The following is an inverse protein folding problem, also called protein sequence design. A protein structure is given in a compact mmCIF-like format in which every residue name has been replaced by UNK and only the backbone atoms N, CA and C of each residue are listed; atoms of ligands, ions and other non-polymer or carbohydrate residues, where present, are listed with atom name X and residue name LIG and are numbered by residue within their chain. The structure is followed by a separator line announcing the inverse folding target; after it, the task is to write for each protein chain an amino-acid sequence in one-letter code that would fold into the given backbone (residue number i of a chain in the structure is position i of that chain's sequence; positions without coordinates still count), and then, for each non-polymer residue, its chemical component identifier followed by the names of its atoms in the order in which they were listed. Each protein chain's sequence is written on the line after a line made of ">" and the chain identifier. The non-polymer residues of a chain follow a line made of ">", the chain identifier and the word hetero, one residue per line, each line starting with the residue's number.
data_IF_206162579596
#
_entry.id   IF_206162579596
#
_cell.length_a   1.000
_cell.length_b   1.000
_cell.length_c   1.000
_cell.angle_alpha   90.00
_cell.angle_beta   90.00
_cell.angle_gamma   90.00
#
_symmetry.space_group_name_H-M   'P 1'
#
loop_
_entity.id
_entity.type
_entity.pdbx_description
1 polymer ?
#
# COMPACT_ATOMS: atom_id res chain seq x y z
N UNK A 1 13.05 4.62 -19.85
CA UNK A 1 12.87 5.68 -20.24
C UNK A 1 10.77 5.60 -20.22
N UNK A 2 10.23 4.97 -21.14
CA UNK A 2 8.62 4.83 -20.79
C UNK A 2 8.04 4.99 -19.41
N UNK A 3 8.98 4.26 -18.30
CA UNK A 3 8.05 3.90 -17.23
C UNK A 3 8.65 4.92 -16.65
N UNK A 4 9.55 5.97 -16.22
CA UNK A 4 10.02 7.13 -15.79
C UNK A 4 9.18 8.05 -16.33
N UNK A 5 8.93 8.41 -17.30
CA UNK A 5 8.08 9.23 -18.41
C UNK A 5 6.53 9.65 -17.94
N UNK A 6 6.04 8.21 -17.98
CA UNK A 6 4.97 8.03 -16.80
C UNK A 6 4.81 8.26 -15.69
N UNK A 7 5.70 8.12 -14.78
CA UNK A 7 5.82 8.92 -13.09
C UNK A 7 6.07 9.98 -13.10
N UNK A 8 6.62 10.67 -14.34
CA UNK A 8 7.05 12.05 -14.25
C UNK A 8 5.99 13.04 -14.69
N UNK A 9 4.57 12.70 -15.78
CA UNK A 9 3.80 12.98 -16.22
C UNK A 9 2.46 12.65 -14.88
N UNK A 10 2.78 11.51 -14.15
CA UNK A 10 1.92 11.45 -13.05
C UNK A 10 2.04 11.64 -11.91
N UNK A 11 3.17 12.56 -11.68
CA UNK A 11 3.97 13.12 -10.97
C UNK A 11 2.92 14.81 -11.10
N UNK A 12 3.60 15.11 -11.90
CA UNK A 12 3.13 16.74 -12.57
C UNK A 12 1.35 16.54 -12.61
N UNK A 13 0.40 15.53 -12.67
CA UNK A 13 -0.84 15.85 -12.57
C UNK A 13 -1.20 15.74 -11.19
N UNK A 14 -0.20 15.06 -9.88
CA UNK A 14 -0.74 14.87 -9.16
C UNK A 14 -0.16 16.94 -8.58
N UNK A 15 0.68 17.29 -8.82
CA UNK A 15 0.65 18.98 -8.49
C UNK A 15 -0.22 19.63 -9.21
N UNK A 16 -0.74 19.29 -10.27
CA UNK A 16 -1.21 20.55 -11.23
C UNK A 16 -2.47 20.31 -11.43
N UNK A 17 -2.92 18.88 -11.28
CA UNK A 17 -4.39 18.49 -11.57
C UNK A 17 -4.93 18.10 -10.39
N UNK A 18 -6.78 17.98 -11.11
CA UNK A 18 -8.07 18.21 -9.58
C UNK A 18 -7.89 16.42 -9.32
N UNK A 19 -8.33 16.61 -7.94
CA UNK A 19 -8.69 15.35 -7.45
C UNK A 19 -10.35 15.06 -8.64
N UNK A 20 -9.98 13.43 -8.62
CA UNK A 20 -11.07 13.09 -10.01
C UNK A 20 -10.33 13.44 -11.68
N UNK A 21 -9.75 14.08 -11.34
CA UNK A 21 -9.22 14.65 -12.72
C UNK A 21 -8.43 12.93 -13.73
N UNK A 22 -9.11 13.02 -14.81
CA UNK A 22 -8.57 11.77 -15.95
C UNK A 22 -7.42 11.81 -16.19
N UNK A 23 -6.74 10.70 -16.39
CA UNK A 23 -5.33 10.54 -17.06
C UNK A 23 -5.26 10.84 -18.53
N UNK A 24 -3.94 11.57 -18.60
CA UNK A 24 -3.73 12.23 -19.98
C UNK A 24 -3.53 11.55 -21.17
N UNK A 25 -3.58 11.36 -22.27
CA UNK A 25 -3.29 10.56 -23.12
C UNK A 25 -2.01 10.20 -23.08
N UNK A 26 -0.90 11.14 -22.71
CA UNK A 26 0.72 10.93 -22.27
C UNK A 26 1.18 10.09 -21.71
N UNK A 27 0.12 10.57 -20.76
CA UNK A 27 0.20 9.37 -18.89
C UNK A 27 -0.21 7.53 -19.76
N UNK A 28 -1.13 7.85 -20.14
CA UNK A 28 -1.89 6.19 -20.88
C UNK A 28 -0.66 5.57 -21.83
N UNK A 29 -0.20 6.59 -22.91
CA UNK A 29 0.45 5.99 -24.01
C UNK A 29 2.12 5.36 -23.10
N UNK A 30 2.77 6.08 -22.13
CA UNK A 30 3.81 5.88 -21.59
C UNK A 30 4.12 4.66 -20.65
N UNK A 31 2.69 4.87 -19.87
CA UNK A 31 2.40 3.67 -18.83
C UNK A 31 2.22 2.25 -19.74
N UNK A 32 1.22 2.16 -20.62
CA UNK A 32 1.18 0.92 -21.87
C UNK A 32 2.29 0.44 -22.12
N UNK A 33 3.73 1.15 -23.16
CA UNK A 33 4.68 1.70 -23.54
C UNK A 33 5.43 0.80 -22.93
N UNK A 34 5.60 1.12 -21.25
CA UNK A 34 6.34 0.93 -20.51
C UNK A 34 6.05 -0.78 -19.67
N UNK A 35 4.74 -1.06 -19.81
CA UNK A 35 3.86 -2.40 -19.35
C UNK A 35 4.11 -3.37 -20.55
N UNK A 36 3.95 -3.01 -22.13
CA UNK A 36 4.39 -4.06 -22.79
C UNK A 36 5.92 -4.49 -23.14
N UNK A 37 6.65 -2.98 -23.22
CA UNK A 37 8.12 -3.61 -23.17
C UNK A 37 8.64 -3.94 -21.77
N UNK A 38 8.52 -4.11 -21.11
CA UNK A 38 8.40 -5.02 -19.48
C UNK A 38 8.08 -6.13 -19.86
N UNK A 39 6.76 -6.82 -20.06
CA UNK A 39 6.36 -7.66 -20.42
C UNK A 39 7.21 -8.31 -21.29
N UNK A 40 7.74 -8.08 -22.29
CA UNK A 40 8.79 -8.49 -24.06
C UNK A 40 10.44 -8.82 -22.99
N UNK A 41 10.47 -7.45 -22.24
CA UNK A 41 11.77 -8.29 -21.68
C UNK A 41 11.87 -9.54 -20.55
N UNK A 42 10.34 -9.71 -20.19
CA UNK A 42 10.70 -10.48 -18.82
C UNK A 42 10.74 -12.36 -19.59
N UNK A 43 10.47 -12.24 -21.04
CA UNK A 43 10.42 -13.46 -21.65
C UNK A 43 11.73 -13.75 -22.22
N UNK A 44 12.45 -12.37 -22.08
CA UNK A 44 14.23 -13.45 -22.52
C UNK A 44 14.96 -13.49 -21.02
N UNK A 45 16.10 -14.14 -21.09
CA UNK A 45 16.79 -14.52 -20.00
C UNK A 45 17.27 -13.46 -19.73
N UNK A 46 17.56 -12.92 -17.85
CA UNK A 46 17.94 -11.52 -17.63
C UNK A 46 19.48 -11.89 -17.43
N UNK A 47 20.31 -10.96 -17.88
CA UNK A 47 21.60 -10.68 -17.54
C UNK A 47 21.84 -9.72 -16.80
N UNK A 48 22.87 -9.71 -16.56
CA UNK A 48 23.50 -8.62 -15.51
C UNK A 48 22.61 -7.06 -15.98
N UNK A 49 22.96 -6.58 -16.71
CA UNK A 49 22.63 -5.22 -17.57
C UNK A 49 21.43 -4.57 -17.21
N UNK A 50 20.47 -5.73 -17.54
CA UNK A 50 18.82 -5.75 -17.30
C UNK A 50 18.50 -5.68 -16.41
N UNK A 51 18.93 -5.91 -14.61
CA UNK A 51 18.88 -5.89 -13.68
C UNK A 51 18.17 -4.40 -12.86
N UNK A 52 18.88 -3.71 -13.05
CA UNK A 52 18.35 -2.20 -12.70
C UNK A 52 16.97 -2.09 -13.53
N UNK A 53 17.64 -1.67 -14.89
CA UNK A 53 16.61 -1.03 -15.69
C UNK A 53 15.16 -2.18 -15.41
N UNK A 54 15.35 -3.22 -14.89
CA UNK A 54 14.34 -4.54 -14.83
C UNK A 54 13.27 -4.10 -13.61
N UNK A 55 14.53 -3.95 -12.51
CA UNK A 55 13.68 -3.32 -11.23
C UNK A 55 13.60 -1.93 -11.06
N UNK A 56 13.68 -0.95 -11.79
CA UNK A 56 13.27 0.37 -11.86
C UNK A 56 12.01 0.42 -12.66
N UNK A 57 11.65 -0.32 -13.64
CA UNK A 57 10.34 -0.11 -14.18
C UNK A 57 9.46 -0.85 -13.91
N UNK A 58 9.84 -2.04 -12.97
CA UNK A 58 9.04 -2.45 -11.72
C UNK A 58 8.43 -1.69 -10.43
N UNK A 59 9.25 -0.88 -9.98
CA UNK A 59 9.05 0.00 -8.89
C UNK A 59 8.13 0.68 -9.46
N UNK A 60 8.41 1.39 -10.82
CA UNK A 60 7.48 2.54 -11.25
C UNK A 60 5.64 1.94 -11.43
N UNK A 61 6.22 0.92 -12.32
CA UNK A 61 4.82 0.22 -12.55
C UNK A 61 4.29 0.24 -11.42
N UNK A 62 5.04 -0.59 -10.50
CA UNK A 62 4.06 -0.43 -8.90
C UNK A 62 3.50 1.16 -7.92
N UNK A 63 4.07 1.80 -8.07
CA UNK A 63 3.85 3.26 -8.03
C UNK A 63 2.82 3.75 -8.88
N UNK A 64 3.27 3.84 -10.25
CA UNK A 64 1.98 4.35 -11.38
C UNK A 64 0.37 3.44 -10.86
N UNK A 65 0.20 1.90 -10.81
CA UNK A 65 -1.22 1.43 -10.49
C UNK A 65 -1.43 1.90 -8.83
N UNK A 66 -0.90 2.33 -7.75
CA UNK A 66 -0.85 3.01 -6.42
C UNK A 66 -1.59 4.36 -6.88
N UNK A 67 -0.91 5.39 -7.54
CA UNK A 67 -0.90 6.45 -7.37
C UNK A 67 -2.22 6.89 -8.33
N UNK A 68 -3.13 5.83 -9.48
CA UNK A 68 -4.02 6.23 -9.96
C UNK A 68 -5.13 5.36 -9.42
N UNK A 69 -5.84 5.57 -8.49
CA UNK A 69 -7.45 4.66 -8.51
C UNK A 69 -7.95 5.24 -9.59
N UNK A 70 -9.04 3.90 -9.63
CA UNK A 70 -9.70 4.03 -11.19
C UNK A 70 -11.45 4.83 -10.52
N UNK A 71 -10.88 4.94 -9.66
CA UNK A 71 -12.37 6.00 -9.08
C UNK A 71 -11.93 7.53 -9.35
N UNK A 72 -12.96 8.51 -9.24
CA UNK A 72 -12.78 9.83 -9.50
C UNK A 72 -13.51 10.52 -8.30
N UNK A 73 -14.47 9.20 -7.80
CA UNK A 73 -15.44 9.64 -6.43
C UNK A 73 -15.10 8.52 -5.48
N UNK A 74 -15.82 9.36 -4.16
CA UNK A 74 -15.49 8.14 -2.71
C UNK A 74 -16.55 7.41 -2.88
N UNK A 75 -17.48 7.49 -3.66
CA UNK A 75 -18.61 6.20 -3.62
C UNK A 75 -18.18 4.88 -4.74
N UNK A 76 -17.28 5.47 -5.97
CA UNK A 76 -17.18 4.80 -7.07
C UNK A 76 -15.62 4.30 -6.27
N UNK A 77 -14.74 4.38 -5.28
CA UNK A 77 -13.72 3.75 -4.81
C UNK A 77 -14.34 2.58 -3.80
N UNK A 78 -12.77 1.70 -3.72
CA UNK A 78 -13.18 1.07 -3.05
C UNK A 78 -13.12 1.21 -1.50
N UNK A 79 -13.70 0.66 -0.31
CA UNK A 79 -14.71 -0.68 -0.57
C UNK A 79 -15.98 -0.26 -0.78
N UNK A 80 -16.44 0.80 -1.23
CA UNK A 80 -17.90 1.52 -1.56
C UNK A 80 -18.70 0.78 -2.84
N UNK A 81 -17.70 0.41 -3.96
CA UNK A 81 -18.10 -0.10 -5.29
C UNK A 81 -18.23 -1.55 -5.01
N UNK A 82 -18.97 -1.85 -6.10
CA UNK A 82 -18.99 -2.93 -6.18
C UNK A 82 -18.00 -4.35 -6.12
N UNK A 83 -18.10 -5.70 -5.73
CA UNK A 83 -16.83 -6.41 -5.59
C UNK A 83 -16.74 -6.49 -6.68
N UNK A 84 -15.39 -6.03 -7.54
CA UNK A 84 -14.50 -6.90 -8.55
C UNK A 84 -12.78 -7.31 -8.20
N UNK A 85 -13.10 -8.66 -8.39
CA UNK A 85 -11.79 -9.45 -7.94
C UNK A 85 -10.79 -8.68 -8.73
N UNK A 86 -11.19 -8.40 -10.09
CA UNK A 86 -10.09 -8.38 -11.56
C UNK A 86 -9.29 -6.84 -11.20
N UNK A 87 -9.48 -6.03 -10.33
CA UNK A 87 -9.72 -4.65 -10.14
C UNK A 87 -9.10 -4.53 -8.93
N UNK A 88 -10.00 -4.79 -8.10
CA UNK A 88 -9.64 -4.62 -6.47
C UNK A 88 -8.14 -5.08 -6.10
N UNK A 89 -8.02 -4.24 -5.20
CA UNK A 89 -6.51 -4.29 -4.79
C UNK A 89 -5.43 -4.52 -5.53
N UNK A 90 -5.26 -4.17 -6.94
CA UNK A 90 -4.57 -4.26 -7.78
C UNK A 90 -3.12 -4.00 -7.63
N UNK A 91 -3.22 -2.95 -7.32
CA UNK A 91 -1.46 -2.36 -6.61
C UNK A 91 -0.99 -3.11 -5.27
N UNK A 92 -1.92 -3.60 -5.10
CA UNK A 92 -0.95 -4.91 -4.13
C UNK A 92 -0.21 -6.25 -4.80
N UNK A 93 -1.14 -6.71 -5.53
CA UNK A 93 -0.73 -7.60 -7.01
C UNK A 93 0.18 -7.45 -7.38
N UNK A 94 0.67 -5.89 -7.65
CA UNK A 94 1.60 -5.03 -8.48
C UNK A 94 3.11 -4.90 -7.57
N UNK A 95 2.56 -4.39 -6.43
CA UNK A 95 3.80 -4.95 -5.94
C UNK A 95 4.06 -6.18 -5.20
N UNK A 96 3.18 -7.18 -5.42
CA UNK A 96 4.13 -9.08 -5.04
C UNK A 96 4.72 -8.75 -6.29
N UNK A 97 4.09 -8.41 -7.73
CA UNK A 97 4.66 -8.55 -8.82
C UNK A 97 6.37 -8.15 -8.72
N UNK A 98 6.32 -6.86 -8.24
CA UNK A 98 7.71 -6.14 -8.05
C UNK A 98 8.73 -7.10 -7.25
N UNK A 99 8.09 -7.73 -6.16
CA UNK A 99 8.68 -7.85 -4.95
C UNK A 99 9.47 -9.50 -5.84
N UNK A 100 8.57 -9.67 -6.48
CA UNK A 100 8.84 -11.56 -7.15
C UNK A 100 10.50 -11.39 -7.70
N UNK A 101 10.37 -10.62 -8.36
CA UNK A 101 12.27 -9.91 -9.53
C UNK A 101 13.19 -9.66 -8.11
N UNK A 102 13.29 -9.78 -6.46
CA UNK A 102 13.59 -9.25 -5.73
C UNK A 102 15.01 -9.90 -5.89
N UNK A 103 15.61 -11.31 -5.83
CA UNK A 103 16.47 -12.80 -6.10
C UNK A 103 17.11 -12.63 -7.27
N UNK A 104 16.09 -12.19 -8.02
CA UNK A 104 16.58 -12.30 -9.41
C UNK A 104 17.32 -11.07 -10.25
N UNK A 105 16.71 -9.83 -9.83
CA UNK A 105 18.05 -8.49 -10.17
C UNK A 105 18.64 -8.24 -9.00
N UNK A 106 18.87 -8.18 -7.75
CA UNK A 106 19.27 -8.49 -5.89
C UNK A 106 19.50 -6.36 -6.31
N UNK A 107 18.70 -5.61 -5.80
CA UNK A 107 18.70 -4.35 -5.72
C UNK A 107 19.92 -3.82 -4.68
N UNK A 108 20.18 -4.61 -3.95
CA UNK A 108 21.26 -4.43 -3.24
C UNK A 108 22.51 -5.24 -3.80
N UNK A 109 23.13 -5.89 -4.54
CA UNK A 109 24.23 -6.20 -5.28
C UNK A 109 24.89 -4.59 -5.50
N UNK A 110 26.65 -4.95 -5.34
CA UNK A 110 27.63 -3.83 -4.98
C UNK A 110 27.42 -3.33 -6.43
N UNK A 111 27.03 -3.48 -7.56
CA UNK A 111 26.93 -2.53 -8.65
C UNK A 111 25.53 -2.27 -9.05
N UNK A 112 24.81 -1.96 -7.91
CA UNK A 112 22.88 -1.43 -8.42
C UNK A 112 22.82 -0.05 -7.81
N UNK A 113 22.21 0.70 -8.75
CA UNK A 113 22.54 2.19 -9.02
C UNK A 113 21.06 2.35 -7.69
N UNK A 114 20.28 0.82 -7.50
CA UNK A 114 19.45 1.37 -6.19
C UNK A 114 19.99 1.07 -4.99
N UNK A 115 20.90 0.14 -4.71
CA UNK A 115 22.22 0.30 -3.63
C UNK A 115 21.95 1.35 -2.36
N UNK A 116 21.79 3.24 -2.88
CA UNK A 116 21.32 3.94 -2.18
C UNK A 116 20.43 3.72 -1.75
N UNK A 117 18.99 3.31 -1.82
CA UNK A 117 17.83 2.85 -1.15
C UNK A 117 17.92 1.68 0.37
N UNK A 118 19.70 1.44 0.27
CA UNK A 118 19.56 0.31 1.36
C UNK A 118 18.83 0.74 2.99
N UNK A 119 18.80 1.75 3.20
CA UNK A 119 18.13 2.23 4.19
C UNK A 119 16.62 2.32 4.32
N UNK A 120 16.04 2.82 3.57
CA UNK A 120 14.29 2.43 2.84
C UNK A 120 14.06 0.64 2.85
N UNK A 121 14.82 -0.08 2.29
CA UNK A 121 14.89 -1.51 2.41
C UNK A 121 15.05 -2.06 3.75
N UNK A 122 15.84 -1.38 4.12
CA UNK A 122 16.26 -1.97 5.41
C UNK A 122 15.47 -2.09 6.73
N UNK A 123 14.34 -1.01 6.50
CA UNK A 123 13.35 -0.49 7.45
C UNK A 123 11.95 -1.01 6.91
N UNK A 124 11.47 -0.90 5.38
CA UNK A 124 10.79 -2.37 4.39
C UNK A 124 10.81 -3.66 5.15
N UNK A 125 11.85 -3.82 5.27
CA UNK A 125 12.31 -5.35 6.29
C UNK A 125 12.34 -5.08 7.17
N UNK A 126 12.03 -4.44 8.30
CA UNK A 126 12.35 -4.46 9.64
C UNK A 126 11.28 -6.14 10.53
N UNK A 127 12.41 -6.66 11.37
CA UNK A 127 11.37 -7.61 11.28
C UNK A 127 10.25 -7.49 12.56
N UNK A 128 9.38 -8.07 11.99
CA UNK A 128 7.71 -8.34 13.34
C UNK A 128 8.05 -8.80 14.69
N UNK A 129 7.51 -8.77 15.75
CA UNK A 129 7.91 -9.67 16.89
C UNK A 129 7.21 -10.87 16.41
N UNK A 130 8.41 -11.97 17.11
CA UNK A 130 7.74 -13.80 16.19
C UNK A 130 6.02 -13.80 17.43
N UNK A 131 5.83 -13.21 18.11
CA UNK A 131 4.45 -13.47 19.02
C UNK A 131 4.15 -12.45 20.05
N UNK A 132 3.31 -12.14 20.26
CA UNK A 132 2.45 -11.08 21.43
C UNK A 132 2.14 -10.02 21.24
N UNK A 133 2.00 -8.70 21.89
CA UNK A 133 1.36 -7.70 21.10
C UNK A 133 2.20 -6.61 21.89
N UNK A 134 3.64 -6.39 22.07
CA UNK A 134 4.93 -5.35 22.05
C UNK A 134 4.58 -4.68 20.82
N UNK A 135 4.66 -3.19 21.24
CA UNK A 135 4.20 -2.66 20.66
C UNK A 135 2.69 -1.88 19.99
N UNK A 136 2.03 -2.79 20.12
CA UNK A 136 0.59 -2.34 19.56
C UNK A 136 0.04 -1.56 20.39
N UNK A 137 -0.98 -0.61 20.67
CA UNK A 137 -1.88 0.05 21.46
C UNK A 137 -2.68 -0.67 21.76
N UNK A 138 -3.19 -0.55 22.95
CA UNK A 138 -3.98 -1.21 23.99
C UNK A 138 -5.26 -1.49 22.87
N UNK A 139 -6.59 -0.61 22.85
CA UNK A 139 -7.22 -0.50 21.61
C UNK A 139 -7.22 -1.29 19.99
N UNK A 140 -5.92 -1.01 19.25
CA UNK A 140 -5.76 -1.90 18.25
C UNK A 140 -5.42 -3.31 18.59
N UNK A 141 -5.01 -3.88 19.47
CA UNK A 141 -4.96 -5.32 20.04
C UNK A 141 -6.65 -5.81 20.45
N UNK A 142 -7.04 -5.25 20.97
CA UNK A 142 -8.27 -5.59 21.48
C UNK A 142 -9.11 -5.70 20.04
N UNK A 143 -9.51 -4.99 19.51
CA UNK A 143 -9.92 -4.75 17.98
C UNK A 143 -9.71 -6.02 17.25
N UNK A 144 -8.58 -6.17 16.89
CA UNK A 144 -7.73 -7.42 16.02
C UNK A 144 -7.64 -8.75 17.12
N UNK A 145 -8.40 -8.17 18.43
CA UNK A 145 -8.07 -9.76 19.09
C UNK A 145 -7.07 -10.23 19.62
N UNK A 146 -6.08 -9.42 19.48
CA UNK A 146 -4.63 -9.87 19.95
C UNK A 146 -4.33 -10.02 21.28
N UNK A 147 -3.36 -11.18 21.66
CA UNK A 147 -3.04 -11.24 23.21
C UNK A 147 -1.37 -11.62 23.09
N UNK A 148 -0.86 -11.81 24.31
CA UNK A 148 0.27 -12.56 24.26
C UNK A 148 0.57 -13.54 23.52
N UNK A 149 -0.53 -14.83 23.59
CA UNK A 149 -0.33 -15.80 22.47
C UNK A 149 -0.13 -15.84 21.19
N UNK A 150 -0.61 -14.52 20.84
CA UNK A 150 -1.11 -14.13 19.00
C UNK A 150 0.44 -14.34 18.36
N UNK A 151 0.04 -14.79 17.05
CA UNK A 151 1.46 -14.75 16.39
C UNK A 151 0.50 -14.85 14.89
N UNK A 152 1.24 -15.01 13.62
CA UNK A 152 1.62 -15.02 12.02
C UNK A 152 0.24 -16.16 12.36
N UNK A 153 0.69 -17.06 12.68
CA UNK A 153 0.08 -18.19 12.11
C UNK A 153 -1.49 -18.40 12.74
N UNK A 154 -1.53 -18.29 13.96
CA UNK A 154 -3.00 -18.14 14.29
C UNK A 154 -3.71 -17.01 14.49
N UNK A 155 -3.10 -15.68 14.15
CA UNK A 155 -4.00 -14.48 13.98
C UNK A 155 -3.69 -13.91 12.94
N UNK A 156 -5.00 -13.42 12.06
CA UNK A 156 -4.70 -13.04 10.61
C UNK A 156 -4.33 -11.67 10.36
N UNK A 157 -4.11 -10.90 11.48
CA UNK A 157 -4.54 -9.56 11.62
C UNK A 157 -3.27 -9.35 12.56
N UNK A 158 -2.24 -10.35 12.82
CA UNK A 158 -1.26 -9.92 13.65
C UNK A 158 0.04 -9.39 13.03
N UNK A 159 0.35 -9.45 11.68
CA UNK A 159 1.09 -8.83 11.10
C UNK A 159 0.93 -7.24 10.55
N UNK A 160 -0.16 -7.16 10.14
CA UNK A 160 -0.77 -6.26 9.82
C UNK A 160 -1.21 -5.15 11.10
N UNK A 161 -1.15 -5.33 12.37
CA UNK A 161 -1.64 -4.49 13.39
C UNK A 161 -0.10 -3.99 13.76
N UNK A 162 1.09 -4.95 13.88
CA UNK A 162 2.24 -4.46 14.48
C UNK A 162 2.79 -3.51 13.28
N UNK A 163 2.16 -3.98 11.95
CA UNK A 163 3.03 -2.78 10.69
C UNK A 163 2.31 -1.16 11.24
N UNK A 164 0.81 -1.51 11.39
CA UNK A 164 -0.05 -0.60 11.70
C UNK A 164 0.43 0.79 12.65
N UNK A 165 0.92 -0.40 13.92
CA UNK A 165 1.61 0.82 15.17
C UNK A 165 3.05 0.91 15.12
N UNK A 166 3.66 0.27 14.04
CA UNK A 166 5.09 0.85 13.36
C UNK A 166 4.90 2.44 12.92
N UNK A 167 4.19 2.06 11.78
CA UNK A 167 3.73 3.18 10.74
C UNK A 167 3.33 4.50 11.72
N UNK A 168 2.23 3.94 12.66
CA UNK A 168 1.70 4.96 13.56
C UNK A 168 3.02 5.95 14.68
N UNK A 169 3.59 4.99 15.05
CA UNK A 169 4.76 5.83 15.92
C UNK A 169 5.56 6.60 15.21
N UNK A 170 5.68 6.39 13.79
CA UNK A 170 6.60 8.02 13.20
C UNK A 170 5.98 9.27 13.38
N UNK A 171 6.96 10.46 13.75
CA UNK A 171 6.25 11.14 13.56
C UNK A 171 6.13 11.83 12.38
N UNK A 172 5.01 13.00 12.20
CA UNK A 172 4.55 13.50 11.20
C UNK A 172 5.40 14.02 10.55
N UNK A 173 5.72 13.89 8.98
CA UNK A 173 6.56 14.77 8.37
C UNK A 173 8.28 13.51 8.43
N UNK A 174 8.39 12.61 8.83
CA UNK A 174 9.49 11.71 8.72
C UNK A 174 9.23 10.38 8.33
N UNK A 175 7.58 10.05 7.54
CA UNK A 175 7.64 8.99 6.96
C UNK A 175 7.66 8.83 5.76
N UNK A 176 8.69 7.85 5.36
CA UNK A 176 9.19 7.05 4.17
C UNK A 176 8.76 6.38 3.63
N UNK A 177 9.19 6.30 2.15
CA UNK A 177 8.16 4.99 1.43
C UNK A 177 8.65 3.72 2.01
N UNK A 178 9.71 3.39 2.96
CA UNK A 178 9.89 2.83 3.29
C UNK A 178 9.42 1.74 4.53
N UNK A 179 9.02 2.88 5.38
CA UNK A 179 7.64 2.82 6.22
C UNK A 179 6.38 2.84 6.11
N UNK A 180 5.96 3.13 5.16
CA UNK A 180 4.79 2.57 3.89
C UNK A 180 4.41 1.47 3.60
N UNK A 181 5.54 1.08 3.13
CA UNK A 181 5.52 -0.24 2.69
C UNK A 181 5.71 -1.71 3.41
N UNK A 182 5.97 -1.49 5.13
CA UNK A 182 5.95 -2.56 6.09
C UNK A 182 4.32 -3.15 6.02
N UNK A 183 3.10 -2.65 5.79
CA UNK A 183 1.65 -2.70 5.86
C UNK A 183 1.87 -3.59 4.30
N UNK A 184 2.13 -3.15 3.68
CA UNK A 184 1.60 -3.66 2.38
C UNK A 184 2.39 -4.88 1.74
N UNK A 185 3.45 -5.26 2.80
CA UNK A 185 4.06 -6.62 2.57
C UNK A 185 3.37 -7.51 3.42
N UNK A 186 2.95 -7.18 4.58
CA UNK A 186 1.85 -7.75 5.48
C UNK A 186 0.06 -8.18 4.46
N UNK A 187 0.14 -7.60 3.38
CA UNK A 187 -0.76 -8.02 2.73
C UNK A 187 -1.33 -9.10 1.37
N UNK A 188 -1.39 -10.24 2.66
CA UNK A 188 -1.09 -11.74 1.76
C UNK A 188 -2.17 -12.91 2.36
N UNK A 189 -2.38 -13.55 1.82
CA UNK A 189 -2.92 -15.13 3.03
C UNK A 189 -4.12 -14.55 3.33
N UNK A 190 -4.40 -14.93 4.59
CA UNK A 190 -5.55 -15.19 5.06
C UNK A 190 -6.06 -13.14 5.15
N UNK A 191 -4.93 -12.18 5.79
CA UNK A 191 -5.35 -10.96 5.64
C UNK A 191 -5.70 -10.49 4.27
N UNK A 192 -5.01 -11.08 3.30
CA UNK A 192 -5.17 -10.29 2.02
C UNK A 192 -7.10 -10.63 1.60
N UNK A 193 -7.57 -12.04 2.10
CA UNK A 193 -8.88 -12.44 1.95
C UNK A 193 -9.85 -11.42 2.93
N UNK A 194 -9.18 -11.02 3.86
CA UNK A 194 -10.31 -10.31 4.50
C UNK A 194 -10.34 -8.60 4.13
N UNK A 195 -9.44 -8.46 3.09
CA UNK A 195 -10.01 -7.07 2.77
C UNK A 195 -10.68 -7.12 1.50
N UNK A 196 -10.23 -8.69 0.54
CA UNK A 196 -11.59 -8.74 -0.38
C UNK A 196 -12.76 -8.73 0.00
N UNK A 197 -13.32 -9.23 1.62
CA UNK A 197 -14.35 -9.50 2.07
C UNK A 197 -14.97 -8.62 3.12
N UNK A 198 -13.99 -7.35 2.40
CA UNK A 198 -14.20 -5.91 3.48
C UNK A 198 -14.02 -6.50 4.74
N UNK A 199 -13.21 -6.93 5.99
CA UNK A 199 -13.58 -7.33 6.86
C UNK A 199 -13.56 -5.87 8.19
N UNK A 200 -14.20 -5.75 8.41
CA UNK A 200 -14.33 -3.99 9.56
C UNK A 200 -13.07 -3.82 10.25
N UNK A 201 -12.39 -5.13 10.97
CA UNK A 201 -11.11 -4.80 11.03
C UNK A 201 -9.78 -4.45 10.48
N UNK A 202 -9.68 -5.38 9.48
CA UNK A 202 -8.96 -5.27 8.31
C UNK A 202 -9.16 -3.58 7.30
N UNK A 203 -10.43 -3.54 7.44
CA UNK A 203 -10.61 -2.19 7.01
C UNK A 203 -10.41 -1.33 7.67
N UNK A 204 -10.52 -1.24 9.07
CA UNK A 204 -9.52 0.00 9.89
C UNK A 204 -7.83 -0.17 10.12
N UNK A 205 -7.26 -1.35 9.86
CA UNK A 205 -5.91 -1.40 9.62
C UNK A 205 -5.52 -0.69 7.90
N UNK A 206 -6.25 -0.50 7.19
CA UNK A 206 -6.07 -0.03 6.26
C UNK A 206 -6.45 1.30 6.38
N UNK A 207 -7.54 1.45 6.78
CA UNK A 207 -7.86 3.66 7.48
C UNK A 207 -6.86 4.29 7.98
N UNK A 208 -6.29 2.95 8.94
CA UNK A 208 -5.12 4.02 9.98
C UNK A 208 -3.92 4.01 9.02
N UNK A 209 -3.61 3.19 8.45
CA UNK A 209 -2.47 3.49 7.29
C UNK A 209 -2.20 4.65 6.24
N UNK A 210 -3.50 4.69 5.99
CA UNK A 210 -3.55 5.60 4.88
C UNK A 210 -3.68 6.83 5.38
N UNK A 211 -4.06 7.54 6.92
CA UNK A 211 -4.20 8.51 7.76
C UNK A 211 -2.46 8.94 7.98
N UNK A 212 -1.88 8.01 7.80
CA UNK A 212 0.06 8.24 7.68
C UNK A 212 0.52 8.46 6.71
N UNK A 213 0.42 7.10 5.64
CA UNK A 213 0.97 7.30 4.46
C UNK A 213 0.43 7.64 3.40
N UNK A 214 -0.61 8.57 3.70
CA UNK A 214 -0.97 9.99 2.96
C UNK A 214 0.29 11.05 2.25
N UNK A 215 0.80 10.93 3.61
CA UNK A 215 2.36 12.09 3.17
C UNK A 215 3.37 11.27 1.63
N UNK A 216 2.92 11.11 1.49
CA UNK A 216 3.68 9.94 0.33
C UNK A 216 2.76 10.63 -0.73
N UNK A 217 3.55 11.25 -1.96
CA UNK A 217 2.34 11.87 -2.91
C UNK A 217 1.75 10.69 -4.02
N UNK A 218 2.21 9.35 -3.92
CA UNK A 218 1.74 8.68 -4.53
C UNK A 218 0.91 7.59 -4.02
N UNK A 219 0.52 7.93 -2.73
CA UNK A 219 -0.34 7.07 -2.20
C UNK A 219 -1.80 8.29 -1.69
N UNK A 220 -1.15 9.92 -1.67
CA UNK A 220 -2.45 10.34 -1.41
C UNK A 220 -3.45 10.41 -1.95
N UNK A 221 -3.55 10.41 -3.62
CA UNK A 221 -4.18 10.56 -3.97
C UNK A 221 -5.57 9.36 -4.11
N UNK A 222 -4.88 8.43 -3.54
CA UNK A 222 -5.60 7.28 -3.55
C UNK A 222 -6.18 7.44 -1.93
N UNK A 223 -5.30 7.56 -0.75
CA UNK A 223 -5.57 7.36 0.49
C UNK A 223 -7.13 8.99 0.13
N UNK A 224 -6.65 9.87 -0.18
CA UNK A 224 -8.39 11.20 -0.40
C UNK A 224 -9.46 10.32 -0.87
N UNK A 225 -9.88 9.00 -1.53
CA UNK A 225 -10.63 8.64 -1.96
C UNK A 225 -11.07 7.33 -1.23
N UNK A 226 -9.84 6.09 -1.03
CA UNK A 226 -10.37 4.84 -0.41
C UNK A 226 -10.79 5.74 1.41
N UNK A 227 -9.89 6.16 1.85
CA UNK A 227 -9.74 6.78 3.27
C UNK A 227 -11.54 6.57 3.84
N UNK A 228 -12.53 7.88 3.10
CA UNK A 228 -13.49 8.27 3.32
C UNK A 228 -14.22 7.33 2.51
N UNK A 229 -14.14 6.63 1.85
CA UNK A 229 -14.68 5.43 1.91
C UNK A 229 -14.75 4.36 2.76
N UNK A 230 -13.85 3.54 3.19
CA UNK A 230 -13.93 2.91 4.24
C UNK A 230 -14.46 3.66 5.40
N UNK A 231 -14.19 4.72 5.77
CA UNK A 231 -15.52 5.17 6.95
C UNK A 231 -16.86 5.11 6.66
N UNK A 232 -17.24 5.77 5.63
CA UNK A 232 -18.54 5.17 4.80
C UNK A 232 -19.30 4.13 4.86
N UNK A 233 -18.10 3.17 4.27
CA UNK A 233 -18.82 1.60 4.37
C UNK A 233 -18.73 1.02 5.96
N UNK A 234 -18.16 1.39 7.15
CA UNK A 234 -18.23 1.42 8.11
C UNK A 234 -19.34 1.25 8.87
N UNK A 235 -19.64 2.62 8.40
CA UNK A 235 -21.13 3.20 9.14
C UNK A 235 -22.12 2.98 8.41
N UNK A 236 -22.17 2.60 7.14
CA UNK A 236 -23.57 1.77 6.34
C UNK A 236 -23.22 0.67 6.92
N UNK A 237 -22.52 -0.50 6.66
CA UNK A 237 -22.56 -1.59 7.12
C UNK A 237 -22.36 -2.31 8.33
N UNK A 238 -21.58 -1.56 9.12
CA UNK A 238 -20.67 -1.99 10.75
C UNK A 238 -21.36 -1.35 11.27
N UNK A 239 -22.71 -0.94 11.71
CA UNK A 239 -23.09 0.51 12.53
C UNK A 239 -22.96 0.37 14.28
N UNK A 240 -22.81 -0.97 14.50
CA UNK A 240 -22.47 -1.31 16.05
C UNK A 240 -21.34 -2.43 16.45
N UNK A 241 -20.31 -2.22 15.29
CA UNK A 241 -18.95 -2.62 15.47
C UNK A 241 -18.34 -1.61 16.24
N UNK A 242 -17.32 -2.24 17.39
CA UNK A 242 -16.06 -1.29 17.94
C UNK A 242 -15.34 -0.57 17.25
N UNK A 243 -15.35 -0.92 15.83
CA UNK A 243 -14.62 -0.32 14.61
C UNK A 243 -14.88 1.43 14.86
N UNK A 244 -15.91 1.57 14.99
CA UNK A 244 -16.24 3.38 14.95
C UNK A 244 -15.32 4.01 15.99
N UNK A 245 -14.70 3.68 17.28
CA UNK A 245 -13.87 4.30 17.94
C UNK A 245 -12.81 5.10 17.05
N UNK A 246 -12.21 4.18 16.14
CA UNK A 246 -11.33 4.64 15.15
C UNK A 246 -11.53 5.49 14.25
N UNK A 247 -12.90 6.04 13.99
CA UNK A 247 -13.14 6.77 12.88
C UNK A 247 -13.93 8.18 13.38
N UNK A 248 -13.76 9.13 12.43
CA UNK A 248 -13.59 10.34 12.89
C UNK A 248 -15.22 10.51 13.87
N UNK A 249 -15.17 11.34 15.22
CA UNK A 249 -16.24 11.32 16.17
C UNK A 249 -16.02 9.98 17.03
N UNK A 250 -15.45 9.15 16.74
CA UNK A 250 -15.23 7.71 17.76
C UNK A 250 -14.68 8.03 18.66
N UNK A 251 -14.21 7.81 19.57
CA UNK A 251 -13.77 7.90 21.15
C UNK A 251 -12.10 7.87 21.05
N UNK A 252 -11.36 7.33 20.13
CA UNK A 252 -10.54 7.28 19.57
C UNK A 252 -9.67 7.88 18.39
N UNK A 253 -10.41 8.54 17.21
CA UNK A 253 -10.37 9.43 16.60
C UNK A 253 -8.81 10.09 16.66
N UNK A 254 -9.03 10.96 17.89
CA UNK A 254 -7.36 11.88 17.95
C UNK A 254 -6.09 11.26 18.00
N UNK A 255 -6.11 9.83 18.24
CA UNK A 255 -4.77 9.36 19.33
C UNK A 255 -4.29 8.59 17.63
N UNK A 256 -4.88 9.23 16.53
CA UNK A 256 -4.36 8.26 15.02
C UNK A 256 -4.42 9.75 14.09
N UNK A 257 -4.60 10.91 14.39
CA UNK A 257 -4.59 12.16 14.12
C UNK A 257 -3.04 12.55 13.24
#
# INVERSE_FOLDING_TARGET
>A
MHASLAVSFAYDHYQNGSLGSRRTPEECYHWYKSTVLFNRRLKLPIESKDKDPLWGTAAALAILSFAFPDASTVEESWPLKPLDPSSDLEWVRMGKGKMSLWHIVNPMRPDSVFRVMAPSFAQMHLASPKKGISGIPKALAEICQLGEDSTAENNAYFSAAHAVAHVQSVPNGQITTGHTQILTRCIHGRFKGLLYERDPVALILMYLWYGKAQNVWWIELRARLERPAICSYLRIYHKHSAVHMFLPGGTLAECWS
#
